data_IF_805926560568
#
_entry.id   IF_805926560568
#
_cell.length_a   1.000
_cell.length_b   1.000
_cell.length_c   1.000
_cell.angle_alpha   90.00
_cell.angle_beta   90.00
_cell.angle_gamma   90.00
#
_symmetry.space_group_name_H-M   'P 1'
#
loop_
_entity.id
_entity.type
_entity.pdbx_description
1 polymer ?
#
# COMPACT_ATOMS: atom_id res chain seq x y z
N UNK A 1 -15.07 19.37 12.38
CA UNK A 1 -14.95 18.00 12.71
C UNK A 1 -13.46 17.85 13.10
N UNK A 2 -12.77 18.15 14.07
CA UNK A 2 -11.35 17.99 14.24
C UNK A 2 -10.44 16.75 13.74
N UNK A 3 -9.94 16.42 12.91
CA UNK A 3 -9.36 14.75 12.49
C UNK A 3 -8.60 14.54 13.29
N UNK A 4 -8.05 14.22 14.58
CA UNK A 4 -7.15 14.32 15.02
C UNK A 4 -6.45 12.33 14.50
N UNK A 5 -5.72 12.40 13.68
CA UNK A 5 -5.29 11.15 12.95
C UNK A 5 -4.36 10.89 14.35
N UNK A 6 -4.97 9.38 14.54
CA UNK A 6 -4.14 8.47 15.87
C UNK A 6 -2.84 7.50 14.65
N UNK A 7 -1.56 7.51 15.39
CA UNK A 7 -0.72 6.96 14.80
C UNK A 7 -1.27 5.96 14.18
N UNK A 8 -1.23 5.60 12.97
CA UNK A 8 -1.72 4.59 12.07
C UNK A 8 -0.49 3.40 12.54
N UNK A 9 -0.21 2.60 13.20
CA UNK A 9 0.15 1.23 13.08
C UNK A 9 -0.02 0.67 11.60
N UNK A 10 1.37 -0.44 11.05
CA UNK A 10 1.37 -0.61 10.23
C UNK A 10 -0.05 -1.52 9.94
N UNK A 11 -0.40 -1.43 8.60
CA UNK A 11 -2.03 -1.95 8.07
C UNK A 11 -0.91 -3.29 7.62
N UNK A 12 -1.43 -4.53 8.22
CA UNK A 12 -0.90 -5.47 7.00
C UNK A 12 -2.99 -5.85 6.72
N UNK A 13 -3.42 -5.63 5.58
CA UNK A 13 -4.54 -6.01 4.74
C UNK A 13 -4.45 -7.46 4.31
N UNK A 14 -3.67 -8.07 4.27
CA UNK A 14 -3.92 -9.78 4.60
C UNK A 14 -4.40 -10.54 5.39
N UNK A 15 -4.12 -9.79 6.57
CA UNK A 15 -5.07 -10.49 7.62
C UNK A 15 -6.47 -10.17 7.78
N UNK A 16 -7.52 -11.47 7.34
CA UNK A 16 -8.51 -11.18 7.53
C UNK A 16 -8.91 -11.21 9.11
N UNK A 17 -8.65 -11.21 9.79
CA UNK A 17 -8.50 -11.27 11.35
C UNK A 17 -8.05 -9.80 11.83
N UNK A 18 -7.57 -8.74 11.26
CA UNK A 18 -7.07 -7.63 11.33
C UNK A 18 -8.62 -6.67 11.42
N UNK A 19 -8.80 -6.69 12.95
CA UNK A 19 -9.48 -5.72 13.05
C UNK A 19 -10.09 -4.44 13.09
N UNK A 20 -8.81 -3.79 12.30
CA UNK A 20 -8.44 -2.69 12.05
C UNK A 20 -8.93 -2.05 10.43
N UNK A 21 -9.30 -2.44 9.65
CA UNK A 21 -9.57 -2.25 8.22
C UNK A 21 -10.97 -2.35 7.91
N UNK A 22 -11.34 -1.71 8.92
CA UNK A 22 -12.99 -0.49 8.21
C UNK A 22 -12.70 0.17 9.46
N UNK A 23 -12.54 1.47 8.52
CA UNK A 23 -13.00 3.01 9.59
C UNK A 23 -14.49 3.08 9.47
N UNK A 24 -14.79 2.95 10.80
CA UNK A 24 -15.49 2.97 11.59
C UNK A 24 -15.56 3.79 12.61
N UNK A 25 -15.18 5.03 13.06
CA UNK A 25 -14.57 5.99 14.04
C UNK A 25 -15.50 6.91 13.84
N UNK A 26 -16.81 6.65 13.00
CA UNK A 26 -17.63 7.51 12.87
C UNK A 26 -18.74 7.41 13.38
N UNK A 27 -19.72 6.00 13.80
CA UNK A 27 -20.76 5.39 13.62
C UNK A 27 -21.41 5.14 15.36
N UNK A 28 -20.54 5.77 16.63
CA UNK A 28 -21.03 5.24 17.77
C UNK A 28 -20.45 3.68 18.23
N UNK A 29 -20.62 3.34 18.88
CA UNK A 29 -20.73 1.79 19.83
C UNK A 29 -21.28 0.76 19.36
N UNK A 30 -22.47 1.03 19.04
CA UNK A 30 -23.85 -0.35 18.66
C UNK A 30 -23.23 -0.35 17.10
N UNK A 31 -22.80 0.42 16.60
CA UNK A 31 -22.61 0.80 14.83
C UNK A 31 -21.28 0.01 14.67
N UNK A 32 -20.51 -0.14 16.09
CA UNK A 32 -19.35 -0.56 15.62
C UNK A 32 -19.14 -2.27 15.71
N UNK A 33 -20.46 -2.91 16.67
CA UNK A 33 -20.22 -4.04 17.12
C UNK A 33 -21.03 -4.84 15.77
N UNK A 34 -22.31 -4.41 15.28
CA UNK A 34 -22.87 -4.89 13.84
C UNK A 34 -21.73 -4.71 12.34
N UNK A 35 -20.93 -3.72 12.39
CA UNK A 35 -20.22 -4.10 11.63
C UNK A 35 -18.98 -4.99 11.77
N UNK A 36 -18.40 -5.15 13.07
CA UNK A 36 -17.23 -6.23 13.11
C UNK A 36 -18.34 -7.29 13.11
N UNK A 37 -19.03 -7.77 13.58
CA UNK A 37 -20.01 -9.43 12.91
C UNK A 37 -19.93 -9.21 11.26
N UNK A 38 -20.72 -7.88 11.06
CA UNK A 38 -20.75 -7.85 9.13
C UNK A 38 -19.46 -8.36 8.69
N UNK A 39 -18.17 -7.57 9.23
CA UNK A 39 -16.84 -8.00 8.62
C UNK A 39 -16.15 -9.40 8.88
N UNK A 40 -16.75 -9.89 10.00
CA UNK A 40 -16.33 -11.13 10.10
C UNK A 40 -17.32 -12.60 9.32
N UNK A 41 -18.18 -11.80 8.72
CA UNK A 41 -18.93 -12.63 7.98
C UNK A 41 -18.07 -12.56 6.73
N UNK A 42 -17.78 -10.99 6.26
CA UNK A 42 -16.89 -11.23 5.13
C UNK A 42 -15.66 -11.80 5.59
N UNK A 43 -14.80 -11.86 6.18
CA UNK A 43 -13.86 -13.04 6.37
C UNK A 43 -13.95 -14.05 5.89
N UNK A 44 -14.83 -14.66 6.76
CA UNK A 44 -15.59 -16.17 6.29
C UNK A 44 -15.57 -16.40 4.98
N UNK A 45 -16.33 -15.59 4.47
CA UNK A 45 -16.70 -15.57 2.86
C UNK A 45 -15.87 -16.02 1.99
N UNK A 46 -14.66 -14.43 2.23
CA UNK A 46 -13.41 -14.65 1.50
C UNK A 46 -12.26 -15.97 1.91
N UNK A 47 -12.13 -15.99 3.10
CA UNK A 47 -11.24 -17.00 3.11
C UNK A 47 -12.17 -18.80 2.70
N UNK A 48 -13.06 -18.45 2.70
CA UNK A 48 -13.90 -19.79 1.75
C UNK A 48 -14.02 -19.41 0.21
N UNK A 49 -13.43 -17.86 -0.59
CA UNK A 49 -13.14 -18.29 -1.42
C UNK A 49 -11.88 -18.55 -1.95
N UNK A 50 -10.85 -18.23 -0.93
CA UNK A 50 -9.47 -18.47 -1.26
C UNK A 50 -9.26 -19.80 -1.52
N UNK A 51 -9.99 -20.51 -0.35
CA UNK A 51 -10.00 -22.24 -0.13
C UNK A 51 -10.86 -22.74 -1.74
N UNK A 52 -11.59 -22.40 -2.34
CA UNK A 52 -12.31 -23.00 -3.04
C UNK A 52 -11.37 -22.76 -4.79
N UNK A 53 -11.26 -21.78 -4.84
CA UNK A 53 -11.02 -21.55 -5.77
C UNK A 53 -9.33 -20.72 -6.04
N UNK A 54 -8.97 -20.84 -4.74
CA UNK A 54 -7.15 -19.86 -4.65
C UNK A 54 -7.27 -18.41 -4.39
N UNK A 55 -8.48 -17.90 -4.70
CA UNK A 55 -8.50 -15.97 -4.60
C UNK A 55 -9.62 -15.72 -3.85
N UNK A 56 -9.77 -14.54 -3.32
CA UNK A 56 -11.02 -13.83 -2.61
C UNK A 56 -11.74 -12.93 -4.12
N UNK A 57 -13.00 -12.40 -3.52
CA UNK A 57 -13.56 -11.66 -4.74
C UNK A 57 -12.65 -9.90 -3.92
N UNK A 58 -12.23 -10.18 -3.18
CA UNK A 58 -11.81 -8.48 -2.04
C UNK A 58 -9.82 -8.76 -2.85
N UNK A 59 -9.28 -9.97 -3.27
CA UNK A 59 -8.03 -9.98 -3.75
C UNK A 59 -8.01 -9.19 -5.33
N UNK A 60 -8.75 -9.18 -5.60
CA UNK A 60 -9.35 -8.99 -7.33
C UNK A 60 -9.46 -7.79 -7.11
N UNK A 61 -10.32 -6.96 -6.35
CA UNK A 61 -10.82 -5.67 -5.94
C UNK A 61 -9.43 -4.09 -6.00
N UNK A 62 -8.58 -4.82 -5.47
CA UNK A 62 -7.02 -4.11 -5.43
C UNK A 62 -6.12 -5.32 -5.34
N UNK A 63 -5.67 -5.70 -6.45
CA UNK A 63 -4.95 -6.83 -6.89
C UNK A 63 -3.59 -6.54 -6.42
N UNK A 64 -3.16 -5.32 -7.16
CA UNK A 64 -1.75 -4.73 -6.84
C UNK A 64 -0.97 -4.53 -5.14
N UNK A 65 -2.57 -4.14 -4.37
CA UNK A 65 -1.96 -3.90 -3.24
C UNK A 65 -1.94 -5.06 -2.42
N UNK A 66 -2.74 -6.32 -2.75
CA UNK A 66 -2.75 -7.66 -2.48
C UNK A 66 -1.17 -8.09 -2.55
N UNK A 67 -0.65 -7.71 -3.85
CA UNK A 67 0.50 -8.69 -4.15
C UNK A 67 1.49 -8.12 -3.13
N UNK A 68 1.25 -6.65 -3.48
CA UNK A 68 2.31 -5.70 -2.41
C UNK A 68 2.47 -6.31 -0.39
N UNK A 69 1.71 -7.16 -0.66
CA UNK A 69 1.95 -7.68 0.90
C UNK A 69 1.63 -9.03 0.59
N UNK A 70 1.80 -10.06 -0.41
CA UNK A 70 1.44 -11.45 -0.46
C UNK A 70 3.02 -11.67 -0.77
N UNK A 71 3.55 -11.10 -1.72
CA UNK A 71 5.14 -11.43 -2.37
C UNK A 71 6.32 -11.24 -1.21
N UNK A 72 6.55 -10.08 -0.44
CA UNK A 72 7.11 -10.40 0.61
C UNK A 72 7.18 -11.29 1.40
N UNK A 73 5.83 -11.63 1.96
CA UNK A 73 5.47 -12.28 2.78
C UNK A 73 5.39 -13.66 2.56
N UNK A 74 5.90 -14.12 1.21
CA UNK A 74 6.12 -15.66 0.61
C UNK A 74 7.37 -15.46 0.05
N UNK A 75 7.97 -14.48 -0.27
CA UNK A 75 10.07 -14.43 -0.29
C UNK A 75 10.43 -14.48 1.03
N UNK A 76 9.98 -14.06 2.36
CA UNK A 76 10.14 -14.32 3.89
C UNK A 76 10.18 -15.85 4.69
N UNK A 77 8.85 -16.33 3.57
CA UNK A 77 8.58 -17.95 3.73
C UNK A 77 9.97 -18.65 3.23
N UNK A 78 10.09 -18.83 2.16
CA UNK A 78 10.76 -19.22 1.15
C UNK A 78 12.60 -18.95 1.62
N UNK A 79 12.91 -17.42 2.28
CA UNK A 79 14.28 -17.43 2.93
C UNK A 79 14.10 -18.08 4.23
N UNK A 80 13.51 -18.07 5.04
CA UNK A 80 13.07 -18.89 6.52
C UNK A 80 13.28 -20.35 6.58
N UNK A 81 12.36 -20.99 5.22
CA UNK A 81 12.43 -22.66 5.40
C UNK A 81 13.73 -22.99 4.46
N UNK A 82 14.37 -22.40 3.19
CA UNK A 82 15.39 -22.60 2.78
C UNK A 82 15.56 -23.98 1.76
N UNK A 83 14.40 -24.65 2.01
CA UNK A 83 14.32 -26.38 1.49
C UNK A 83 14.20 -25.95 -0.29
N UNK A 84 13.94 -24.93 -0.94
CA UNK A 84 14.53 -24.62 -2.44
C UNK A 84 15.05 -23.67 -2.73
N UNK A 85 16.24 -22.93 -1.72
CA UNK A 85 17.39 -22.60 -2.14
C UNK A 85 17.97 -23.53 -3.56
N UNK A 86 18.65 -22.68 -4.53
CA UNK A 86 19.04 -22.86 -6.18
C UNK A 86 20.39 -23.38 -5.44
N UNK A 87 20.78 -24.82 -5.96
CA UNK A 87 22.25 -24.93 -5.55
C UNK A 87 23.20 -24.85 -6.78
N UNK A 88 22.86 -24.30 -7.22
CA UNK A 88 24.00 -23.41 -8.48
C UNK A 88 24.35 -21.55 -7.72
N UNK A 89 24.17 -21.54 -6.95
CA UNK A 89 24.52 -20.33 -6.44
C UNK A 89 25.66 -20.80 -4.93
N UNK A 90 26.50 -19.93 -4.62
CA UNK A 90 27.85 -20.68 -4.47
C UNK A 90 28.62 -20.95 -4.39
N UNK A 91 29.63 -21.79 -3.24
CA UNK A 91 30.86 -22.90 -3.69
C UNK A 91 30.66 -23.95 -3.00
N UNK A 92 30.63 -24.93 -3.94
CA UNK A 92 31.11 -26.50 -3.40
C UNK A 92 32.01 -26.36 -3.12
N UNK A 93 32.07 -27.68 -1.89
CA UNK A 93 32.73 -28.01 -0.88
C UNK A 93 32.89 -29.37 -0.56
N UNK A 94 33.91 -30.62 -0.23
CA UNK A 94 33.81 -31.67 0.41
C UNK A 94 33.94 -31.50 1.63
N UNK A 95 33.16 -32.21 2.44
CA UNK A 95 33.09 -32.18 4.16
C UNK A 95 34.25 -32.89 4.43
N UNK A 96 34.41 -33.50 5.74
CA UNK A 96 35.45 -34.62 6.48
C UNK A 96 35.32 -35.58 6.06
N UNK A 97 33.38 -36.08 5.99
CA UNK A 97 33.02 -36.94 5.73
C UNK A 97 33.06 -37.25 3.96
N UNK A 98 33.78 -36.64 2.69
CA UNK A 98 33.76 -36.44 1.47
C UNK A 98 32.44 -36.50 0.92
N UNK A 99 31.10 -35.49 1.57
CA UNK A 99 30.49 -35.55 1.23
C UNK A 99 30.89 -33.99 0.23
N UNK A 100 30.18 -33.69 -1.15
CA UNK A 100 29.71 -32.85 -1.62
C UNK A 100 29.06 -31.38 -1.04
N UNK A 101 28.99 -30.59 -0.67
CA UNK A 101 28.06 -29.85 0.31
C UNK A 101 27.97 -28.14 -0.28
N UNK A 102 27.18 -27.26 -0.73
CA UNK A 102 27.36 -26.49 -0.83
C UNK A 102 25.74 -25.30 -0.34
N UNK A 103 26.36 -25.63 1.37
CA UNK A 103 25.43 -24.33 2.30
C UNK A 103 25.70 -22.83 1.94
N UNK A 104 26.79 -22.76 1.66
CA UNK A 104 26.66 -21.15 0.99
C UNK A 104 25.75 -20.52 -0.27
N UNK A 105 25.10 -21.27 -0.92
CA UNK A 105 24.40 -21.08 -1.80
C UNK A 105 23.37 -20.09 -1.21
N UNK A 106 22.85 -20.62 0.32
CA UNK A 106 21.48 -20.21 1.09
C UNK A 106 21.89 -18.32 1.36
N UNK A 107 23.30 -18.23 1.41
CA UNK A 107 23.42 -16.35 1.36
C UNK A 107 23.29 -15.75 0.61
N UNK A 108 23.83 -16.61 -0.65
CA UNK A 108 23.15 -15.25 -2.13
C UNK A 108 21.91 -15.60 -2.24
N UNK A 109 21.16 -16.64 -1.81
CA UNK A 109 19.70 -16.81 -2.40
C UNK A 109 19.22 -16.04 -1.12
N UNK A 110 19.29 -15.37 -0.07
CA UNK A 110 18.95 -14.91 0.98
C UNK A 110 19.35 -13.46 0.45
N UNK A 111 20.18 -12.78 -0.05
CA UNK A 111 21.24 -11.35 -0.63
C UNK A 111 19.67 -11.17 -1.54
N UNK A 112 19.67 -12.08 -3.17
CA UNK A 112 17.96 -11.92 -3.72
C UNK A 112 17.03 -11.69 -3.22
N UNK A 113 16.48 -12.77 -2.57
CA UNK A 113 15.25 -12.82 -1.50
C UNK A 113 14.80 -10.90 -0.68
N UNK A 114 15.74 -11.13 0.00
CA UNK A 114 16.12 -9.77 0.89
C UNK A 114 15.95 -8.56 0.14
N UNK A 115 16.44 -8.45 -0.95
CA UNK A 115 16.09 -7.04 -2.29
C UNK A 115 14.72 -7.55 -2.86
N UNK A 116 14.05 -8.38 -3.21
CA UNK A 116 13.25 -8.57 -3.60
C UNK A 116 11.80 -8.33 -2.50
N UNK A 117 12.17 -8.30 -1.13
CA UNK A 117 11.09 -8.00 0.18
C UNK A 117 11.01 -6.29 -0.33
N UNK A 118 11.94 -6.12 0.02
CA UNK A 118 12.78 -4.29 -0.25
C UNK A 118 12.06 -3.74 -0.97
N UNK A 119 11.85 -4.22 -2.19
CA UNK A 119 11.56 -3.65 -3.64
C UNK A 119 10.16 -3.29 -3.15
N UNK A 120 9.48 -4.61 -3.34
CA UNK A 120 7.63 -5.10 -2.98
C UNK A 120 7.72 -4.12 -1.81
N UNK A 121 8.42 -3.68 -0.91
CA UNK A 121 7.54 -3.13 0.51
C UNK A 121 8.04 -1.55 -0.15
N UNK A 122 8.72 -1.08 -0.73
CA UNK A 122 9.00 0.04 -1.46
C UNK A 122 7.89 0.84 -2.56
N UNK A 123 6.94 0.27 -3.29
CA UNK A 123 6.08 0.09 -4.11
C UNK A 123 4.73 0.47 -3.35
N UNK A 124 5.12 -0.15 -1.82
CA UNK A 124 3.58 0.27 -1.46
C UNK A 124 3.69 1.59 -0.58
N UNK A 125 3.06 2.74 -1.06
CA UNK A 125 3.03 4.05 -0.14
C UNK A 125 3.02 3.87 1.07
N UNK A 126 1.87 3.33 1.82
CA UNK A 126 2.73 2.74 3.18
C UNK A 126 3.60 2.14 4.19
N UNK A 127 4.19 0.87 3.25
CA UNK A 127 5.90 0.54 3.73
C UNK A 127 6.44 1.42 3.00
N UNK A 128 6.97 2.66 2.12
CA UNK A 128 7.83 2.82 1.43
C UNK A 128 8.47 3.56 2.33
N UNK A 129 10.16 3.97 2.24
CA UNK A 129 10.64 4.40 2.99
C UNK A 129 11.14 5.56 2.83
N UNK A 130 10.79 6.64 1.82
CA UNK A 130 10.78 7.81 1.50
C UNK A 130 9.36 8.39 1.44
N UNK A 131 9.40 9.09 2.32
CA UNK A 131 8.18 9.93 2.47
C UNK A 131 7.72 11.98 1.87
N UNK A 132 6.83 12.29 1.46
CA UNK A 132 6.96 13.62 0.76
C UNK A 132 6.80 14.36 2.42
N UNK A 133 8.49 15.34 2.22
CA UNK A 133 8.75 16.31 3.10
C UNK A 133 7.51 17.16 3.77
N UNK A 134 6.39 17.69 2.67
CA UNK A 134 5.91 18.89 3.17
C UNK A 134 4.13 17.53 3.49
N UNK A 135 4.35 16.58 3.43
CA UNK A 135 2.96 16.24 4.02
C UNK A 135 2.15 16.59 5.20
N UNK A 136 2.95 16.36 6.18
CA UNK A 136 2.68 17.26 7.07
C UNK A 136 2.19 18.70 6.73
N UNK A 137 2.75 19.50 6.74
CA UNK A 137 2.84 20.61 6.16
C UNK A 137 1.26 21.08 5.40
N UNK A 138 1.56 20.18 4.14
CA UNK A 138 0.37 20.26 3.40
C UNK A 138 -1.26 19.78 3.56
N UNK A 139 -1.10 18.78 4.86
CA UNK A 139 -2.43 18.21 5.64
C UNK A 139 -2.65 19.36 6.27
N UNK A 140 -1.90 20.38 6.90
CA UNK A 140 -2.79 21.38 8.07
C UNK A 140 -2.94 22.15 7.29
N UNK A 141 -2.10 23.04 5.95
CA UNK A 141 -2.79 24.15 4.71
C UNK A 141 -4.43 23.28 4.18
N UNK A 142 -4.04 21.85 4.01
CA UNK A 142 -5.55 21.42 3.55
C UNK A 142 -6.83 21.94 4.85
N UNK A 143 -6.35 21.67 5.85
CA UNK A 143 -7.32 20.88 7.00
C UNK A 143 -7.68 22.76 7.11
N UNK A 144 -6.53 24.06 6.88
CA UNK A 144 -7.20 25.10 6.89
C UNK A 144 -7.67 26.11 5.92
N UNK A 145 -7.43 25.48 4.57
CA UNK A 145 -8.31 25.64 3.47
C UNK A 145 -9.81 25.23 3.66
N UNK A 146 -9.99 23.79 4.01
CA UNK A 146 -11.59 23.14 4.36
C UNK A 146 -11.95 24.24 5.77
N UNK A 147 -11.40 23.96 6.57
CA UNK A 147 -12.38 25.62 7.69
C UNK A 147 -12.85 26.60 6.77
N UNK A 148 -11.54 27.38 5.95
CA UNK A 148 -12.06 28.59 5.59
C UNK A 148 -13.09 28.57 4.32
N UNK A 149 -13.06 27.55 3.60
CA UNK A 149 -13.67 27.55 1.94
C UNK A 149 -14.55 26.87 2.02
N UNK A 150 -15.06 25.37 3.52
CA UNK A 150 -15.38 24.37 2.79
C UNK A 150 -15.45 23.25 2.16
N UNK A 151 -15.37 22.47 2.61
CA UNK A 151 -15.37 21.30 1.66
C UNK A 151 -15.29 20.55 0.06
N UNK A 152 -13.98 20.94 -0.01
CA UNK A 152 -13.61 20.53 -1.87
C UNK A 152 -14.06 22.48 -2.74
N UNK A 153 -13.66 23.39 -1.41
CA UNK A 153 -13.70 24.77 -1.64
C UNK A 153 -15.32 25.47 -2.11
N UNK A 154 -16.44 24.22 -1.77
CA UNK A 154 -17.63 25.07 -1.62
C UNK A 154 -18.26 26.33 -1.42
N UNK A 155 -17.67 27.06 -0.22
CA UNK A 155 -17.75 28.63 -0.48
C UNK A 155 -17.10 29.52 -1.52
N UNK A 156 -16.04 29.05 -2.27
CA UNK A 156 -15.62 29.90 -3.41
C UNK A 156 -16.70 29.76 -4.55
N UNK A 157 -17.58 28.89 -4.66
CA UNK A 157 -18.59 28.71 -6.20
C UNK A 157 -18.81 30.47 -6.08
N UNK A 158 -19.30 30.70 -7.35
CA UNK A 158 -19.27 32.06 -7.75
C UNK A 158 -21.33 31.67 -8.37
N UNK A 159 -21.68 32.71 -8.08
CA UNK A 159 -23.37 32.32 -7.82
C UNK A 159 -23.61 32.25 -9.37
N UNK A 160 -22.61 32.64 -10.35
CA UNK A 160 -22.75 31.69 -12.05
C UNK A 160 -23.00 30.31 -12.49
N UNK A 161 -21.76 30.01 -11.20
CA UNK A 161 -21.48 28.46 -11.37
C UNK A 161 -22.18 27.83 -10.60
N UNK A 162 -23.03 28.22 -9.83
CA UNK A 162 -24.23 27.63 -8.66
C UNK A 162 -25.62 27.68 -9.57
N UNK A 163 -25.13 28.82 -10.57
CA UNK A 163 -26.73 28.99 -11.40
C UNK A 163 -26.60 28.05 -12.57
N UNK A 164 -25.39 27.73 -13.33
CA UNK A 164 -24.97 26.74 -14.30
C UNK A 164 -24.50 25.19 -13.70
N UNK A 165 -23.98 24.66 -12.50
CA UNK A 165 -24.66 23.55 -12.33
C UNK A 165 -26.21 22.95 -11.81
N UNK A 166 -27.17 23.90 -11.17
CA UNK A 166 -28.29 23.60 -11.45
C UNK A 166 -29.05 23.48 -12.52
N UNK A 167 -28.64 24.07 -13.77
CA UNK A 167 -28.68 23.72 -15.09
C UNK A 167 -28.28 22.22 -15.29
N UNK A 168 -27.54 21.83 -15.25
CA UNK A 168 -26.40 20.38 -14.95
C UNK A 168 -27.03 19.26 -14.73
N UNK A 169 -28.27 19.49 -13.75
CA UNK A 169 -28.48 18.54 -12.67
C UNK A 169 -27.75 18.52 -11.36
N UNK A 170 -27.24 19.45 -11.05
CA UNK A 170 -26.54 19.35 -10.04
C UNK A 170 -25.11 19.14 -9.72
N UNK A 171 -24.74 19.48 -8.67
CA UNK A 171 -23.19 19.09 -8.52
C UNK A 171 -22.61 20.28 -8.08
N UNK A 172 -21.64 20.35 -7.00
CA UNK A 172 -20.79 21.67 -6.99
C UNK A 172 -19.73 21.92 -7.56
N UNK A 173 -19.23 22.68 -8.29
CA UNK A 173 -17.83 23.28 -8.87
C UNK A 173 -16.81 23.33 -8.13
N UNK A 174 -15.82 21.88 -8.08
CA UNK A 174 -14.80 21.62 -7.25
C UNK A 174 -13.61 23.11 -6.79
N UNK A 175 -12.84 23.48 -5.87
CA UNK A 175 -12.11 24.22 -6.02
C UNK A 175 -11.07 23.71 -5.39
N UNK A 176 -9.85 23.80 -5.81
CA UNK A 176 -8.87 23.43 -5.34
C UNK A 176 -7.95 24.26 -4.63
N UNK A 177 -6.66 23.69 -3.62
CA UNK A 177 -5.82 24.78 -3.02
C UNK A 177 -5.09 25.11 -3.83
N UNK A 178 -4.62 25.46 -5.02
CA UNK A 178 -4.12 26.06 -6.10
C UNK A 178 -3.93 27.21 -6.53
N UNK A 179 -5.69 27.04 -6.45
CA UNK A 179 -6.38 28.68 -6.97
C UNK A 179 -6.06 29.70 -6.04
N UNK A 180 -5.66 29.41 -4.88
CA UNK A 180 -5.67 29.98 -4.00
C UNK A 180 -4.07 30.58 -3.80
N UNK A 181 -3.59 32.40 -3.95
CA UNK A 181 -2.39 32.51 -3.65
C UNK A 181 -1.52 31.99 -2.43
N UNK A 182 -2.74 32.05 -1.23
CA UNK A 182 -1.99 31.38 -0.13
C UNK A 182 -1.54 30.11 0.25
N UNK A 183 -2.29 28.94 -0.51
CA UNK A 183 -2.27 27.99 -0.33
C UNK A 183 -1.25 27.33 -2.10
N UNK A 184 -1.57 28.49 -2.83
CA UNK A 184 -0.06 27.48 -4.48
C UNK A 184 0.87 27.01 -3.79
N UNK A 185 1.68 27.54 -3.34
CA UNK A 185 3.50 27.41 -3.19
C UNK A 185 3.32 25.93 -2.27
N UNK A 186 2.48 26.05 -1.08
CA UNK A 186 2.48 24.50 -0.56
C UNK A 186 1.93 23.09 -1.44
N UNK A 187 0.99 23.64 -2.19
CA UNK A 187 0.39 22.65 -2.53
C UNK A 187 1.54 22.13 -3.89
N UNK A 188 2.50 23.42 -4.63
CA UNK A 188 3.04 22.78 -5.76
C UNK A 188 4.28 21.72 -4.87
N UNK A 189 4.88 22.93 -4.18
CA UNK A 189 6.23 21.82 -3.81
C UNK A 189 5.51 20.32 -3.11
N UNK A 190 4.64 20.30 -2.64
CA UNK A 190 4.01 18.73 -2.17
C UNK A 190 3.77 17.90 -3.65
N UNK A 191 2.95 18.44 -4.40
CA UNK A 191 2.65 17.85 -5.47
C UNK A 191 4.00 17.39 -6.09
N UNK A 192 5.11 18.16 -6.49
CA UNK A 192 6.11 18.10 -7.04
C UNK A 192 7.19 16.52 -6.26
N UNK A 193 7.01 17.00 -5.01
CA UNK A 193 7.67 15.93 -4.39
C UNK A 193 6.95 14.79 -4.58
N UNK A 194 5.59 14.54 -4.08
CA UNK A 194 4.90 13.23 -4.70
C UNK A 194 5.04 12.73 -6.18
N UNK A 195 5.16 13.56 -7.02
CA UNK A 195 5.39 13.01 -8.62
C UNK A 195 6.92 11.88 -8.38
N UNK A 196 8.18 12.89 -7.70
CA UNK A 196 8.98 12.21 -7.89
C UNK A 196 9.27 10.85 -6.60
N UNK A 197 8.09 11.31 -5.66
CA UNK A 197 7.81 9.74 -5.25
C UNK A 197 7.36 8.73 -5.69
N UNK A 198 6.20 8.99 -6.63
CA UNK A 198 5.64 7.87 -7.86
C UNK A 198 6.67 7.42 -8.91
N UNK A 199 7.48 8.47 -9.22
CA UNK A 199 8.57 7.58 -10.45
C UNK A 199 9.42 6.86 -9.59
N UNK A 200 9.94 7.32 -8.08
CA UNK A 200 10.40 5.93 -7.30
C UNK A 200 9.55 5.18 -7.61
N UNK A 201 9.06 4.91 -6.84
CA UNK A 201 8.05 3.47 -6.61
C UNK A 201 7.69 3.09 -8.07
N UNK A 202 7.62 3.40 -9.17
CA UNK A 202 7.46 2.95 -10.50
C UNK A 202 9.15 2.37 -11.00
N UNK A 203 10.06 2.69 -10.70
CA UNK A 203 11.38 2.47 -10.67
C UNK A 203 11.42 1.07 -9.82
N UNK A 204 11.07 1.18 -8.63
CA UNK A 204 10.82 -0.37 -7.45
C UNK A 204 10.40 -1.44 -8.08
N UNK A 205 9.26 -1.06 -8.73
CA UNK A 205 7.87 -2.20 -9.06
C UNK A 205 8.63 -2.83 -10.61
N UNK A 206 9.18 -1.88 -11.20
CA UNK A 206 9.98 -2.41 -12.39
C UNK A 206 10.88 -3.14 -11.92
N UNK A 207 11.85 -2.99 -11.05
CA UNK A 207 12.91 -4.00 -10.79
C UNK A 207 12.66 -5.04 -10.02
N UNK A 208 11.27 -4.98 -9.37
CA UNK A 208 10.29 -6.10 -8.55
C UNK A 208 10.30 -7.13 -9.21
N UNK A 209 9.50 -6.59 -10.58
CA UNK A 209 8.65 -7.45 -11.49
C UNK A 209 10.32 -8.14 -12.27
N UNK A 210 10.88 -7.70 -12.75
CA UNK A 210 12.58 -7.87 -13.23
C UNK A 210 12.94 -9.13 -12.81
N UNK A 211 13.46 -8.58 -11.49
CA UNK A 211 13.88 -10.00 -10.59
C UNK A 211 13.30 -11.03 -10.56
N UNK A 212 11.85 -10.25 -10.19
CA UNK A 212 10.45 -11.53 -10.34
C UNK A 212 10.85 -12.85 -11.77
N UNK A 213 10.73 -12.35 -12.37
CA UNK A 213 11.02 -12.67 -13.59
C UNK A 213 12.34 -13.71 -14.23
N UNK A 214 13.40 -12.62 -13.66
CA UNK A 214 14.55 -13.81 -13.51
C UNK A 214 14.56 -15.21 -12.72
N UNK A 215 13.95 -14.87 -11.64
CA UNK A 215 14.16 -15.96 -10.95
C UNK A 215 12.70 -16.78 -10.29
N UNK A 216 12.09 -16.87 -11.41
CA UNK A 216 10.87 -17.32 -11.06
C UNK A 216 10.80 -18.45 -11.26
N UNK A 217 11.68 -19.91 -11.67
CA UNK A 217 11.74 -20.85 -11.48
C UNK A 217 12.57 -21.24 -10.66
N UNK A 218 13.20 -20.42 -9.68
CA UNK A 218 13.66 -20.72 -8.22
C UNK A 218 13.04 -20.41 -7.23
N UNK A 219 11.91 -19.94 -7.52
CA UNK A 219 10.86 -19.54 -6.35
C UNK A 219 9.61 -20.51 -5.88
N UNK A 220 10.14 -21.97 -5.61
CA UNK A 220 9.78 -23.38 -5.09
C UNK A 220 10.62 -23.18 -3.66
N UNK A 221 9.71 -23.94 -2.97
CA UNK A 221 10.19 -24.79 -1.89
C UNK A 221 9.70 -26.34 -1.73
#
# INVERSE_FOLDING_TARGET
MCFKRKKRLPERTLNIWNRHEFAMAGLGEKSRIIAMIKHFGRCLKWSRQRVVRGYADCDVWSMFSYLQELMPDMFRHLKDSRHGSPGYFGENYTNEDGILMNDTCHDEWDKILNRMIFLWRETDEETCSKKNPYEDEYINAFSEFDEKYGFLGEKLQTKAELEENKKRGGGGTIHFMDEIPEYKEIYEKHRVEDDKLEKYREECKDEAIDMLKEYFFSLWD
#
